data_IF_263497031007
#
_entry.id   IF_263497031007
#
_cell.length_a   1.000
_cell.length_b   1.000
_cell.length_c   1.000
_cell.angle_alpha   90.00
_cell.angle_beta   90.00
_cell.angle_gamma   90.00
#
_symmetry.space_group_name_H-M   'P 1'
#
loop_
_entity.id
_entity.type
_entity.pdbx_description
1 polymer ?
#
# COMPACT_ATOMS: atom_id res chain seq x y z
N UNK A 1 -8.96 -17.10 -5.69
CA UNK A 1 -8.05 -16.34 -6.18
C UNK A 1 -7.68 -15.42 -5.51
N UNK A 2 -6.15 -14.88 -6.00
CA UNK A 2 -5.62 -14.47 -5.79
C UNK A 2 -5.96 -12.93 -5.35
N UNK A 3 -5.68 -11.89 -4.90
CA UNK A 3 -6.07 -10.50 -4.98
C UNK A 3 -4.25 -9.21 -5.22
N UNK A 4 -4.58 -8.24 -5.46
CA UNK A 4 -3.62 -7.60 -5.91
C UNK A 4 -4.01 -6.15 -4.94
N UNK A 5 -3.13 -5.69 -4.25
CA UNK A 5 -3.52 -4.47 -3.45
C UNK A 5 -2.30 -3.24 -3.71
N UNK A 6 -3.21 -2.33 -4.50
CA UNK A 6 -2.21 -1.58 -5.22
C UNK A 6 -2.60 -0.11 -4.43
N UNK A 7 -1.49 0.51 -4.34
CA UNK A 7 -1.30 1.60 -3.56
C UNK A 7 -0.83 3.13 -4.36
N UNK A 8 -1.06 4.25 -4.82
CA UNK A 8 -0.33 5.25 -5.08
C UNK A 8 -0.07 5.92 -4.28
N UNK A 9 1.14 6.14 -3.77
CA UNK A 9 1.59 7.07 -3.42
C UNK A 9 1.71 8.47 -3.32
N UNK A 10 1.73 9.59 -2.79
CA UNK A 10 2.23 11.41 -2.83
C UNK A 10 2.74 11.17 -1.21
N UNK A 11 4.08 11.15 -1.04
CA UNK A 11 4.85 11.58 0.29
C UNK A 11 4.67 13.13 0.79
N UNK A 12 4.05 13.69 1.22
CA UNK A 12 4.00 14.87 1.41
C UNK A 12 5.63 15.27 2.49
N UNK A 13 5.33 14.40 3.94
CA UNK A 13 6.57 15.11 4.84
C UNK A 13 6.99 13.68 4.97
N UNK A 14 8.80 13.24 4.19
CA UNK A 14 8.85 12.51 4.01
C UNK A 14 9.39 12.09 5.41
N UNK A 15 10.00 12.73 6.58
CA UNK A 15 10.15 12.53 7.91
C UNK A 15 9.06 11.30 8.80
N UNK A 16 8.10 11.83 8.87
CA UNK A 16 7.01 11.84 9.68
C UNK A 16 6.29 10.47 8.92
N UNK A 17 7.08 10.41 7.77
CA UNK A 17 6.43 8.85 7.11
C UNK A 17 6.71 7.83 7.17
N UNK A 18 8.48 8.14 7.69
CA UNK A 18 8.98 7.33 7.94
C UNK A 18 8.74 5.75 8.82
N UNK A 19 8.35 6.18 9.94
CA UNK A 19 7.52 5.34 10.84
C UNK A 19 6.50 4.87 10.23
N UNK A 20 6.12 4.82 9.25
CA UNK A 20 4.75 4.01 8.89
C UNK A 20 5.65 3.45 7.80
N UNK A 21 6.60 3.69 7.16
CA UNK A 21 6.96 2.73 5.86
C UNK A 21 8.12 1.77 6.20
N UNK A 22 8.87 2.11 7.28
CA UNK A 22 9.06 1.03 8.63
C UNK A 22 8.58 -0.44 8.74
N UNK A 23 7.07 0.20 9.33
CA UNK A 23 6.60 -1.06 10.02
C UNK A 23 5.55 -1.38 8.66
N UNK A 24 5.18 -0.87 7.70
CA UNK A 24 4.07 -1.55 7.25
C UNK A 24 4.10 -2.89 6.43
N UNK A 25 5.55 -3.08 6.23
CA UNK A 25 6.12 -4.42 5.34
C UNK A 25 5.49 -5.39 6.42
N UNK A 26 5.83 -5.45 7.81
CA UNK A 26 5.87 -6.42 9.01
C UNK A 26 4.32 -6.45 8.73
N UNK A 27 3.72 -5.74 9.25
CA UNK A 27 1.75 -5.66 9.22
C UNK A 27 1.34 -6.83 7.95
N UNK A 28 1.85 -6.26 6.67
CA UNK A 28 1.88 -6.82 5.37
C UNK A 28 1.69 -8.48 5.63
N UNK A 29 3.22 -8.58 6.15
CA UNK A 29 3.63 -10.04 6.06
C UNK A 29 2.91 -11.13 7.32
N UNK A 30 2.06 -10.36 8.31
CA UNK A 30 1.48 -11.26 8.96
C UNK A 30 0.23 -11.93 8.12
N UNK A 31 -0.47 -11.20 7.24
CA UNK A 31 -1.11 -11.77 6.38
C UNK A 31 -0.93 -12.28 4.93
N UNK A 32 0.07 -12.48 5.09
CA UNK A 32 0.73 -13.59 3.99
C UNK A 32 1.07 -12.84 2.30
N UNK A 33 0.97 -11.57 2.92
CA UNK A 33 1.34 -10.66 1.36
C UNK A 33 2.37 -10.44 1.17
N UNK A 34 2.70 -10.25 -0.40
CA UNK A 34 4.29 -10.39 -0.78
C UNK A 34 4.45 -9.22 -1.65
N UNK A 35 5.61 -8.25 -1.50
CA UNK A 35 5.55 -7.00 -2.52
C UNK A 35 5.58 -7.30 -3.81
N UNK A 36 5.22 -6.63 -4.37
CA UNK A 36 5.19 -7.15 -6.05
C UNK A 36 6.35 -5.61 -6.64
N UNK A 37 5.69 -4.83 -6.49
CA UNK A 37 6.19 -3.49 -6.78
C UNK A 37 6.26 -2.67 -5.34
N UNK A 38 7.51 -1.72 -4.99
CA UNK A 38 7.47 -0.83 -4.01
C UNK A 38 8.71 0.01 -3.93
N UNK A 39 7.88 1.07 -5.10
CA UNK A 39 8.26 2.30 -5.19
C UNK A 39 9.10 2.01 -6.45
N UNK A 40 9.47 1.58 -7.34
CA UNK A 40 10.28 1.18 -8.61
C UNK A 40 10.00 2.31 -9.71
N UNK A 41 10.74 2.62 -10.47
CA UNK A 41 10.55 3.92 -11.59
C UNK A 41 9.27 3.29 -12.38
N UNK A 42 8.63 4.58 -12.93
CA UNK A 42 7.08 4.34 -12.90
C UNK A 42 7.60 5.20 -14.62
N UNK A 43 7.07 4.57 -15.37
CA UNK A 43 7.35 4.81 -17.20
C UNK A 43 5.49 5.26 -17.33
N UNK A 44 5.24 6.81 -17.50
CA UNK A 44 4.45 7.53 -18.01
C UNK A 44 3.73 7.00 -19.44
N UNK A 45 3.34 6.06 -19.25
CA UNK A 45 2.74 5.65 -21.25
C UNK A 45 1.50 6.06 -22.09
N UNK A 46 0.86 7.08 -21.40
CA UNK A 46 -0.56 7.45 -21.80
C UNK A 46 -1.28 8.26 -20.56
N UNK A 47 -1.78 9.50 -20.44
CA UNK A 47 -3.09 9.88 -19.33
C UNK A 47 -2.09 10.98 -18.37
N UNK A 48 -3.16 11.46 -18.02
CA UNK A 48 -2.62 12.51 -16.98
C UNK A 48 -2.70 11.80 -15.65
N UNK A 49 -2.59 10.73 -15.39
CA UNK A 49 -2.60 9.80 -13.54
C UNK A 49 -1.35 10.06 -13.49
N UNK A 50 -0.83 10.89 -12.21
CA UNK A 50 0.73 11.14 -12.23
C UNK A 50 1.22 10.44 -10.48
N UNK A 51 0.82 9.27 -10.12
CA UNK A 51 0.93 8.80 -8.89
C UNK A 51 3.02 8.44 -9.24
N UNK A 52 3.57 9.23 -7.28
CA UNK A 52 5.25 9.88 -7.36
C UNK A 52 5.33 8.32 -7.06
N UNK A 53 4.40 7.58 -6.43
CA UNK A 53 5.20 5.85 -5.76
C UNK A 53 4.21 5.23 -5.91
N UNK A 54 4.29 3.59 -6.45
CA UNK A 54 3.56 3.15 -6.59
C UNK A 54 3.71 1.41 -5.61
N UNK A 55 3.29 1.02 -4.99
CA UNK A 55 3.65 -0.04 -3.99
C UNK A 55 2.51 -1.29 -4.80
N UNK A 56 2.52 -2.20 -4.84
CA UNK A 56 1.82 -3.33 -4.67
C UNK A 56 1.88 -4.71 -4.19
N UNK A 57 0.94 -5.31 -3.64
CA UNK A 57 1.34 -6.86 -2.90
C UNK A 57 0.68 -7.69 -3.64
N UNK A 58 0.76 -8.94 -3.27
CA UNK A 58 -0.13 -10.01 -4.07
C UNK A 58 -1.01 -10.63 -2.49
N UNK A 59 -2.22 -10.89 -2.66
CA UNK A 59 -2.58 -11.52 -1.58
C UNK A 59 -3.25 -12.60 -1.85
N UNK A 60 -3.73 -13.88 -0.60
CA UNK A 60 -4.72 -14.92 -1.25
C UNK A 60 -6.37 -14.20 -1.43
N UNK A 61 -6.45 -13.17 -1.13
CA UNK A 61 -8.07 -12.68 -1.37
C UNK A 61 -8.33 -11.37 -1.13
N UNK A 62 -8.86 -10.59 -2.15
CA UNK A 62 -9.73 -9.68 -1.56
C UNK A 62 -10.06 -9.64 -0.20
N UNK A 63 -10.92 -10.55 0.28
CA UNK A 63 -11.30 -10.95 1.97
C UNK A 63 -9.82 -10.23 2.92
N UNK A 64 -8.59 -11.46 2.36
CA UNK A 64 -7.85 -11.25 3.16
C UNK A 64 -7.05 -9.71 3.35
N UNK A 65 -6.79 -9.23 1.97
CA UNK A 65 -6.72 -7.65 2.13
C UNK A 65 -7.73 -6.91 2.75
N UNK A 66 -9.08 -7.06 2.88
CA UNK A 66 -9.64 -6.09 3.58
C UNK A 66 -9.92 -6.49 5.57
N UNK A 67 -9.29 -7.75 5.56
CA UNK A 67 -9.25 -7.78 7.19
C UNK A 67 -7.58 -7.13 7.38
N UNK A 68 -6.63 -7.21 6.92
CA UNK A 68 -5.22 -6.62 7.08
C UNK A 68 -5.63 -5.01 7.03
N UNK A 69 -6.29 -4.82 6.23
CA UNK A 69 -6.84 -2.92 6.12
C UNK A 69 -7.58 -2.40 7.49
N UNK A 70 -8.39 -3.33 7.85
CA UNK A 70 -9.45 -3.10 9.25
C UNK A 70 -8.64 -3.29 10.62
N UNK A 71 -7.66 -4.62 10.48
CA UNK A 71 -7.35 -4.73 11.64
C UNK A 71 -6.34 -3.70 12.44
N UNK A 72 -6.22 -3.97 13.77
CA UNK A 72 -5.60 -2.94 14.95
C UNK A 72 -4.01 -2.47 14.48
N UNK A 73 -3.84 -3.25 13.64
CA UNK A 73 -2.09 -3.15 13.84
C UNK A 73 -1.81 -1.93 12.75
N UNK A 74 -2.79 -2.25 11.23
CA UNK A 74 -3.15 -1.12 10.37
C UNK A 74 -3.80 0.42 10.32
N UNK A 75 -4.69 -0.12 11.50
CA UNK A 75 -5.41 1.16 12.05
C UNK A 75 -4.55 1.92 12.56
N UNK A 76 -3.68 1.35 13.84
CA UNK A 76 -2.97 2.16 14.11
C UNK A 76 -1.62 3.23 13.16
N UNK A 77 -0.64 2.35 12.23
CA UNK A 77 -0.25 2.66 10.97
C UNK A 77 -0.38 3.75 10.44
N UNK A 78 -2.36 3.84 9.99
CA UNK A 78 -2.74 4.70 9.16
C UNK A 78 -2.97 5.91 10.39
N UNK A 79 -3.34 5.98 11.72
CA UNK A 79 -2.99 7.00 12.01
C UNK A 79 -2.01 7.58 12.43
N UNK A 80 -0.68 6.62 12.23
CA UNK A 80 0.60 6.87 12.32
C UNK A 80 1.26 7.72 10.83
N UNK A 81 0.45 7.67 10.30
CA UNK A 81 0.71 8.38 8.45
C UNK A 81 0.21 9.35 8.23
N UNK A 82 -0.79 10.23 9.10
CA UNK A 82 -1.69 11.10 8.66
C UNK A 82 -1.09 12.49 8.66
N UNK A 83 -1.37 13.07 7.84
CA UNK A 83 -1.00 14.40 7.38
C UNK A 83 0.66 14.33 6.51
N UNK A 84 0.95 12.54 6.88
CA UNK A 84 2.39 12.44 5.74
C UNK A 84 2.27 12.24 4.44
N UNK A 85 1.02 11.78 4.16
CA UNK A 85 1.18 11.18 2.22
C UNK A 85 -0.61 11.29 2.58
N UNK A 86 -0.33 11.12 0.86
CA UNK A 86 -1.91 10.75 0.47
C UNK A 86 -2.09 9.81 0.10
N UNK A 87 -2.80 8.69 -0.31
CA UNK A 87 -2.90 8.00 -0.83
C UNK A 87 -4.07 7.19 -1.20
N UNK A 88 -3.79 6.61 -2.54
CA UNK A 88 -5.32 5.81 -2.97
C UNK A 88 -4.91 4.19 -2.50
N UNK A 89 -5.66 3.44 -2.13
CA UNK A 89 -5.38 1.99 -2.20
C UNK A 89 -6.58 0.85 -2.68
N UNK A 90 -6.40 -0.05 -3.21
CA UNK A 90 -7.87 -0.48 -4.12
C UNK A 90 -6.89 -2.08 -3.63
N UNK A 91 -8.13 -2.87 -3.64
CA UNK A 91 -7.65 -4.47 -3.56
C UNK A 91 -8.19 -4.50 -5.06
N UNK A 92 -7.60 -5.41 -6.03
CA UNK A 92 -8.63 -6.03 -7.07
C UNK A 92 -8.23 -7.32 -7.05
N UNK A 93 -9.59 -8.87 -7.48
CA UNK A 93 -9.63 -9.51 -7.43
C UNK A 93 -8.56 -10.06 -9.00
N UNK A 94 -7.55 -11.15 -8.79
CA UNK A 94 -6.81 -11.26 -9.92
C UNK A 94 -7.45 -12.72 -10.80
N UNK A 95 -6.99 -12.98 -11.87
CA UNK A 95 -7.66 -13.88 -12.97
C UNK A 95 -6.99 -15.15 -12.22
#
# INVERSE_FOLDING_TARGET
MPAYLITAIEVIDPKGYEGYRARVGQSLEEYEAQFLVRGGEIDFLEGDLLPRRIVMCILDSVDKARKWYGSDGYQELKRLRKDTATMNMVAVEGV
#
